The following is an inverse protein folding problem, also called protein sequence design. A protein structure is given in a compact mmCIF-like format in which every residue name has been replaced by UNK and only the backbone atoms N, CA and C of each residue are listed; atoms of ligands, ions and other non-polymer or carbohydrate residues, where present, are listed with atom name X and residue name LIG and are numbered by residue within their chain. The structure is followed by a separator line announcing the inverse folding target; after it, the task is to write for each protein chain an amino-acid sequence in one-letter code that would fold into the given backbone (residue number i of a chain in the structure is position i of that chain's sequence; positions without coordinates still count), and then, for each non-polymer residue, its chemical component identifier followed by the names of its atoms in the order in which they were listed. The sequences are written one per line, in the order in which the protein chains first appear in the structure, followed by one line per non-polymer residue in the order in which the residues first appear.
data_IF_479295211745
#
_entry.id   IF_479295211745
#
_cell.length_a   1.000
_cell.length_b   1.000
_cell.length_c   1.000
_cell.angle_alpha   90.00
_cell.angle_beta   90.00
_cell.angle_gamma   90.00
#
_symmetry.space_group_name_H-M   'P 1'
#
loop_
_entity.id
_entity.type
_entity.pdbx_description
1 polymer ?
#
# COMPACT_ATOMS: atom_id res chain seq x y z
N UNK A 1 23.25 -19.01 -26.39
CA UNK A 1 22.94 -19.04 -24.70
C UNK A 1 23.37 -17.64 -25.00
N UNK A 2 22.55 -16.36 -24.85
CA UNK A 2 22.78 -15.22 -24.51
C UNK A 2 22.19 -15.19 -22.83
N UNK A 3 23.10 -15.48 -22.04
CA UNK A 3 23.10 -15.48 -20.55
C UNK A 3 21.85 -14.43 -19.96
N UNK A 4 20.45 -14.43 -19.82
CA UNK A 4 19.82 -13.87 -19.30
C UNK A 4 19.93 -13.01 -18.22
N UNK A 5 21.22 -13.49 -17.35
CA UNK A 5 21.52 -12.86 -16.41
C UNK A 5 22.30 -11.31 -16.22
N UNK A 6 22.83 -10.90 -17.53
CA UNK A 6 23.52 -9.83 -17.65
C UNK A 6 22.62 -8.31 -17.84
N UNK A 7 21.34 -8.62 -18.06
CA UNK A 7 20.50 -7.49 -17.79
C UNK A 7 19.99 -6.82 -17.13
N UNK A 8 19.70 -7.74 -16.09
CA UNK A 8 19.46 -7.11 -14.69
C UNK A 8 20.25 -7.02 -13.56
N UNK A 9 19.89 -6.29 -12.67
CA UNK A 9 20.38 -5.71 -11.65
C UNK A 9 20.43 -6.76 -10.27
N UNK A 10 21.14 -7.59 -10.01
CA UNK A 10 20.89 -9.07 -9.15
C UNK A 10 20.77 -8.72 -7.74
N UNK A 11 20.92 -7.42 -7.24
CA UNK A 11 20.79 -6.73 -5.78
C UNK A 11 19.39 -6.29 -5.97
N UNK A 12 18.52 -5.89 -7.03
CA UNK A 12 17.61 -4.79 -7.00
C UNK A 12 15.98 -5.66 -7.52
N UNK A 13 15.98 -6.99 -7.93
CA UNK A 13 15.63 -8.01 -8.41
C UNK A 13 14.33 -8.27 -7.22
N UNK A 14 13.01 -8.33 -7.55
CA UNK A 14 12.17 -9.00 -6.17
C UNK A 14 11.39 -9.76 -7.44
N UNK A 15 11.21 -11.30 -5.92
CA UNK A 15 9.58 -12.08 -6.65
C UNK A 15 8.63 -11.63 -6.10
N UNK A 16 7.51 -11.87 -7.15
CA UNK A 16 5.97 -11.86 -7.28
C UNK A 16 5.53 -12.66 -6.96
N UNK A 17 4.92 -13.17 -5.46
CA UNK A 17 4.39 -14.18 -4.90
C UNK A 17 2.87 -14.34 -4.42
N UNK A 18 1.62 -14.86 -4.88
CA UNK A 18 0.06 -14.84 -4.29
C UNK A 18 0.70 -16.29 -3.45
N UNK A 19 -0.12 -16.13 -2.22
CA UNK A 19 -0.17 -17.52 -1.53
C UNK A 19 0.72 -18.25 -1.70
N UNK A 20 2.30 -18.18 -1.54
CA UNK A 20 3.12 -18.30 -1.77
C UNK A 20 3.71 -19.13 -2.98
N UNK A 21 3.19 -19.02 -3.79
CA UNK A 21 3.06 -19.53 -5.29
C UNK A 21 3.82 -18.16 -6.21
N UNK A 22 5.37 -18.66 -6.73
CA UNK A 22 5.69 -17.63 -7.46
C UNK A 22 5.04 -17.27 -8.89
N UNK A 23 4.91 -16.04 -9.09
CA UNK A 23 3.54 -16.08 -9.60
C UNK A 23 4.73 -15.45 -11.30
N UNK A 24 5.64 -14.86 -10.76
CA UNK A 24 6.50 -13.89 -11.76
C UNK A 24 7.85 -12.89 -10.83
N UNK A 25 8.39 -11.65 -11.57
CA UNK A 25 9.34 -11.65 -10.87
C UNK A 25 9.45 -9.56 -11.38
N UNK A 26 9.96 -8.68 -10.54
CA UNK A 26 10.09 -7.62 -11.05
C UNK A 26 11.86 -7.19 -10.82
N UNK A 27 12.19 -6.83 -11.86
CA UNK A 27 13.49 -6.32 -12.24
C UNK A 27 13.80 -5.32 -12.56
N UNK A 28 15.08 -4.46 -12.22
CA UNK A 28 15.49 -3.39 -12.99
C UNK A 28 16.74 -3.36 -13.74
N UNK A 29 16.29 -2.79 -14.85
CA UNK A 29 17.37 -3.78 -16.37
C UNK A 29 18.85 -2.81 -15.63
N UNK A 30 20.00 -3.26 -16.00
CA UNK A 30 21.29 -2.66 -15.72
C UNK A 30 21.68 -1.46 -16.23
N UNK A 31 22.69 -0.53 -15.76
CA UNK A 31 22.22 0.80 -16.25
C UNK A 31 23.53 0.89 -17.55
N UNK A 32 23.48 -0.35 -17.67
CA UNK A 32 24.84 -0.44 -18.82
C UNK A 32 23.90 -0.68 -20.15
N UNK A 33 23.04 -1.28 -20.26
CA UNK A 33 21.81 -1.41 -21.37
C UNK A 33 20.87 -0.53 -21.32
N UNK A 34 20.49 0.50 -20.14
CA UNK A 34 19.42 1.85 -20.16
C UNK A 34 19.83 2.78 -20.33
N UNK A 35 21.69 3.28 -20.34
CA UNK A 35 22.12 4.54 -20.68
C UNK A 35 21.86 4.88 -21.75
N UNK A 36 21.45 4.24 -23.32
CA UNK A 36 21.09 4.50 -24.38
C UNK A 36 20.39 4.82 -24.49
N UNK A 37 18.72 4.47 -23.45
CA UNK A 37 17.40 5.06 -23.71
C UNK A 37 17.31 6.16 -22.91
N UNK A 38 17.98 6.13 -21.00
CA UNK A 38 18.16 7.09 -20.64
C UNK A 38 18.96 7.17 -19.33
N UNK A 39 19.65 8.24 -19.32
CA UNK A 39 20.89 8.40 -18.31
C UNK A 39 20.48 8.36 -16.80
N UNK A 40 19.03 9.19 -16.91
CA UNK A 40 18.52 9.43 -15.53
C UNK A 40 17.53 9.10 -14.57
N UNK A 41 16.43 7.62 -15.83
CA UNK A 41 16.06 7.08 -15.08
C UNK A 41 16.12 5.68 -14.93
N UNK A 42 15.68 4.61 -14.03
CA UNK A 42 15.79 3.16 -13.86
C UNK A 42 14.77 2.46 -14.77
N UNK A 43 14.81 2.06 -15.29
CA UNK A 43 13.83 1.18 -16.66
C UNK A 43 13.87 -0.52 -15.59
N UNK A 44 12.56 -0.68 -15.29
CA UNK A 44 12.09 -1.55 -14.51
C UNK A 44 11.10 -2.45 -15.71
N UNK A 45 11.49 -3.65 -15.23
CA UNK A 45 10.61 -4.82 -15.90
C UNK A 45 9.70 -5.64 -14.91
N UNK A 46 8.71 -6.15 -15.42
CA UNK A 46 7.82 -6.68 -14.56
C UNK A 46 7.58 -8.26 -15.74
N UNK A 47 7.76 -9.31 -15.10
CA UNK A 47 7.36 -10.56 -15.50
C UNK A 47 6.18 -11.28 -14.90
N UNK A 48 5.38 -11.46 -15.27
CA UNK A 48 4.26 -12.47 -14.66
C UNK A 48 3.79 -13.45 -15.80
N UNK A 49 4.36 -14.81 -15.11
CA UNK A 49 3.47 -15.79 -15.62
C UNK A 49 1.92 -15.63 -15.29
N UNK A 50 1.11 -15.59 -16.40
CA UNK A 50 0.07 -15.52 -16.35
C UNK A 50 -0.52 -16.57 -16.32
N UNK A 51 -0.48 -18.09 -16.98
CA UNK A 51 -1.02 -19.20 -16.88
C UNK A 51 -0.77 -19.86 -15.33
N UNK A 52 -0.07 -19.51 -14.70
CA UNK A 52 -0.05 -19.86 -13.52
C UNK A 52 -0.94 -18.79 -12.35
N UNK A 53 -0.72 -17.73 -13.04
CA UNK A 53 -1.13 -16.81 -12.05
C UNK A 53 -3.18 -17.16 -12.52
N UNK A 54 -3.83 -17.62 -13.61
CA UNK A 54 -4.95 -18.22 -13.86
C UNK A 54 -5.25 -19.18 -13.35
N UNK A 55 -4.60 -20.01 -12.62
CA UNK A 55 -4.74 -21.51 -11.93
C UNK A 55 -5.02 -20.87 -10.78
N UNK A 56 -3.97 -20.48 -10.20
CA UNK A 56 -4.71 -19.86 -8.67
C UNK A 56 -6.23 -19.91 -8.21
N UNK A 57 -6.35 -20.60 -7.10
CA UNK A 57 -7.68 -20.30 -6.58
C UNK A 57 -7.72 -18.48 -6.56
N UNK A 58 -9.28 -18.34 -6.72
CA UNK A 58 -9.77 -16.76 -6.78
C UNK A 58 -10.79 -17.17 -5.13
N UNK A 59 -10.34 -16.30 -4.35
CA UNK A 59 -11.11 -16.12 -3.24
C UNK A 59 -12.79 -15.30 -4.04
N UNK A 60 -13.69 -15.94 -3.78
CA UNK A 60 -14.85 -15.70 -4.69
C UNK A 60 -15.02 -14.58 -3.18
N UNK A 61 -14.85 -12.89 -3.77
CA UNK A 61 -14.84 -11.89 -2.94
C UNK A 61 -16.51 -11.85 -3.09
N UNK A 62 -17.09 -11.99 -2.14
CA UNK A 62 -18.26 -12.02 -1.56
C UNK A 62 -18.42 -10.48 -2.14
N UNK A 63 -19.43 -10.01 -2.73
CA UNK A 63 -19.67 -8.57 -2.78
C UNK A 63 -19.96 -7.83 -1.45
N UNK A 64 -19.75 -7.33 -0.93
CA UNK A 64 -19.79 -6.83 0.59
C UNK A 64 -21.09 -5.78 0.15
N UNK A 65 -21.60 -5.42 1.17
CA UNK A 65 -23.40 -4.75 1.34
C UNK A 65 -22.89 -3.24 1.22
N UNK A 66 -22.99 -2.65 -0.45
CA UNK A 66 -22.64 -1.42 -0.32
C UNK A 66 -23.52 -0.36 0.78
N UNK A 67 -22.89 -0.06 1.43
CA UNK A 67 -23.34 1.12 2.92
C UNK A 67 -24.01 1.94 2.00
N UNK A 68 -25.79 1.99 2.72
CA UNK A 68 -26.62 2.73 2.43
C UNK A 68 -26.36 4.22 3.10
N UNK A 69 -25.48 4.74 3.35
CA UNK A 69 -25.32 5.50 4.19
C UNK A 69 -24.31 6.40 3.48
N UNK A 70 -23.59 8.06 3.81
CA UNK A 70 -22.77 8.23 2.89
C UNK A 70 -21.24 7.98 3.62
N UNK A 71 -20.30 7.49 2.48
CA UNK A 71 -18.96 7.74 2.95
C UNK A 71 -18.32 9.22 3.31
N UNK A 72 -17.57 8.83 4.08
CA UNK A 72 -17.02 10.65 4.96
C UNK A 72 -15.33 9.85 4.66
N UNK A 73 -14.52 10.84 4.05
CA UNK A 73 -13.09 10.84 4.07
C UNK A 73 -12.20 11.37 4.78
N UNK A 74 -11.19 11.01 5.37
CA UNK A 74 -10.86 11.57 6.13
C UNK A 74 -9.47 11.58 5.65
N UNK A 75 -7.74 12.41 5.79
CA UNK A 75 -6.41 12.83 5.50
C UNK A 75 -5.84 12.74 6.84
N UNK A 76 -4.51 12.08 6.87
CA UNK A 76 -3.60 12.06 7.74
C UNK A 76 -2.07 12.23 7.49
N UNK A 77 -1.42 12.89 7.78
CA UNK A 77 -0.24 13.32 7.04
C UNK A 77 0.80 12.38 8.24
N UNK A 78 1.32 11.49 7.93
CA UNK A 78 2.18 10.77 8.98
C UNK A 78 3.67 10.80 8.40
N UNK A 79 4.41 11.14 9.60
CA UNK A 79 6.03 11.25 9.43
C UNK A 79 6.50 10.42 9.50
N UNK A 80 7.11 9.18 8.60
CA UNK A 80 8.28 8.57 9.12
C UNK A 80 9.48 8.70 9.19
N UNK A 81 10.12 8.84 10.57
CA UNK A 81 11.70 9.13 10.76
C UNK A 81 12.62 7.93 10.84
N UNK A 82 13.45 7.00 10.11
CA UNK A 82 13.81 5.95 9.87
C UNK A 82 12.99 4.88 9.82
N UNK A 83 11.75 4.98 9.63
CA UNK A 83 10.68 4.01 9.52
C UNK A 83 10.82 3.43 7.98
N UNK A 84 10.45 1.99 7.80
CA UNK A 84 10.13 1.67 6.52
C UNK A 84 8.12 2.25 6.58
N UNK A 85 8.16 2.14 4.85
CA UNK A 85 6.63 2.09 4.94
C UNK A 85 6.08 0.64 5.04
N UNK A 86 6.12 -0.08 5.17
CA UNK A 86 5.64 -1.82 6.03
C UNK A 86 5.57 -1.72 7.16
N UNK A 87 6.49 -0.65 8.25
CA UNK A 87 6.53 -0.72 9.60
C UNK A 87 4.99 0.35 9.49
N UNK A 88 4.92 1.89 8.51
CA UNK A 88 3.93 2.12 9.02
C UNK A 88 2.54 1.30 8.47
N UNK A 89 2.78 0.54 7.69
CA UNK A 89 1.46 -0.48 7.02
C UNK A 89 0.92 -1.30 7.88
N UNK A 90 1.85 -1.90 8.93
CA UNK A 90 1.49 -2.68 10.03
C UNK A 90 0.60 -2.41 11.40
N UNK A 91 1.04 -0.60 11.17
CA UNK A 91 0.43 0.17 12.33
C UNK A 91 -1.05 0.64 11.78
N UNK A 92 -0.88 0.60 10.81
CA UNK A 92 -2.53 1.44 10.06
C UNK A 92 -3.31 -0.19 10.01
N UNK A 93 -2.70 -1.29 9.78
CA UNK A 93 -3.59 -2.83 10.01
C UNK A 93 -4.44 -2.62 10.86
N UNK A 94 -3.61 -2.41 12.39
CA UNK A 94 -3.41 -2.79 13.77
C UNK A 94 -4.59 -2.13 14.28
N UNK A 95 -4.91 -1.18 13.50
CA UNK A 95 -5.80 -0.32 14.01
C UNK A 95 -7.18 -0.40 14.31
N UNK A 96 -8.08 -0.67 15.33
CA UNK A 96 -9.65 -1.57 15.38
C UNK A 96 -10.57 -0.53 14.92
N UNK A 97 -10.92 -0.37 14.16
CA UNK A 97 -12.43 0.26 14.13
C UNK A 97 -13.30 -0.27 13.16
N UNK A 98 -14.64 -0.14 13.20
CA UNK A 98 -15.31 -0.32 12.71
C UNK A 98 -16.37 0.00 11.58
N UNK A 99 -15.78 1.74 11.34
CA UNK A 99 -16.33 2.42 10.71
C UNK A 99 -15.40 2.45 9.21
N UNK A 100 -13.90 1.42 9.52
CA UNK A 100 -13.30 1.64 8.48
C UNK A 100 -13.62 1.09 6.89
N UNK A 101 -13.63 1.35 5.88
CA UNK A 101 -13.87 0.89 5.09
C UNK A 101 -12.96 0.32 4.32
N UNK A 102 -11.81 1.56 3.53
CA UNK A 102 -10.69 1.13 3.16
C UNK A 102 -9.67 2.14 3.54
N UNK A 103 -8.68 2.25 3.70
CA UNK A 103 -7.29 3.36 3.40
C UNK A 103 -6.82 3.20 2.06
N UNK A 104 -5.93 4.39 2.06
CA UNK A 104 -5.07 4.12 0.73
C UNK A 104 -3.87 5.54 1.14
N UNK A 105 -2.70 4.72 0.88
CA UNK A 105 -1.47 5.78 0.36
C UNK A 105 -2.18 6.97 -0.70
N UNK A 106 -2.17 8.20 -0.79
CA UNK A 106 -2.52 9.17 -1.65
C UNK A 106 -1.24 9.57 -2.15
N UNK A 107 -0.07 10.35 -1.33
CA UNK A 107 1.16 11.05 -1.58
C UNK A 107 1.86 10.84 -0.73
N UNK A 108 3.22 10.51 -0.83
CA UNK A 108 4.30 10.44 -0.28
C UNK A 108 5.52 11.65 -0.87
N UNK A 109 5.89 12.72 0.07
CA UNK A 109 6.83 13.73 -0.33
C UNK A 109 7.70 13.81 1.42
N UNK A 110 8.80 12.90 0.33
CA UNK A 110 10.05 13.06 1.60
C UNK A 110 9.49 12.20 2.39
N UNK A 111 9.92 12.40 3.80
CA UNK A 111 9.22 11.66 5.29
C UNK A 111 8.01 11.58 5.04
N UNK A 112 7.08 12.37 4.87
CA UNK A 112 5.63 12.38 4.79
C UNK A 112 4.39 11.51 3.97
N UNK A 113 3.95 10.78 4.96
CA UNK A 113 2.84 9.97 4.07
C UNK A 113 1.69 10.74 4.00
N UNK A 114 0.68 10.59 2.97
CA UNK A 114 -0.49 11.01 3.28
C UNK A 114 -1.34 9.62 3.03
N UNK A 115 -1.96 9.68 3.76
CA UNK A 115 -3.17 8.21 3.95
C UNK A 115 -4.06 8.86 4.02
N UNK A 116 -4.99 8.56 3.51
CA UNK A 116 -6.80 8.55 3.57
C UNK A 116 -7.55 7.66 3.51
N UNK A 117 -8.92 7.93 4.73
CA UNK A 117 -9.42 6.64 5.79
C UNK A 117 -10.63 7.32 4.92
N UNK A 118 -11.50 6.32 4.35
CA UNK A 118 -12.98 5.56 3.88
C UNK A 118 -13.48 5.32 5.06
N UNK A 119 -14.22 6.18 5.88
CA UNK A 119 -15.29 5.63 7.06
C UNK A 119 -16.93 5.67 6.23
N UNK A 120 -17.82 4.63 6.73
CA UNK A 120 -18.92 4.51 7.06
C UNK A 120 -19.08 3.84 8.12
N UNK A 121 -20.56 3.87 8.08
CA UNK A 121 -21.65 3.13 8.54
C UNK A 121 -22.68 1.76 8.56
N UNK A 122 -23.11 0.91 8.91
CA UNK A 122 -24.05 1.01 7.82
C UNK A 122 -25.39 0.54 8.77
N UNK A 123 -25.06 1.50 9.87
CA UNK A 123 -26.60 1.58 10.82
C UNK A 123 -26.91 2.97 10.34
N UNK A 124 -26.39 4.18 10.25
CA UNK A 124 -26.11 5.38 10.29
C UNK A 124 -25.09 6.13 9.44
N UNK A 125 -25.73 7.94 9.15
CA UNK A 125 -24.96 8.48 9.05
C UNK A 125 -23.79 8.89 10.07
N UNK A 126 -22.64 9.23 9.73
CA UNK A 126 -21.64 9.49 10.56
C UNK A 126 -21.81 10.85 10.89
N UNK A 127 -21.79 11.13 12.18
CA UNK A 127 -22.32 12.65 12.84
C UNK A 127 -20.75 13.06 13.29
N UNK A 128 -20.64 14.21 13.28
CA UNK A 128 -19.37 15.30 13.82
C UNK A 128 -18.75 14.21 14.89
N UNK A 129 -19.46 14.15 15.64
CA UNK A 129 -18.62 13.47 17.19
C UNK A 129 -18.34 12.06 16.90
N UNK A 130 -19.09 11.20 15.84
CA UNK A 130 -18.13 10.24 15.60
C UNK A 130 -16.80 10.34 14.96
N UNK A 131 -16.60 11.27 14.58
CA UNK A 131 -15.52 11.41 13.02
C UNK A 131 -14.24 11.94 14.66
N UNK A 132 -15.03 13.01 15.11
CA UNK A 132 -13.68 13.67 16.45
C UNK A 132 -12.89 12.34 17.39
N UNK A 133 -14.12 11.69 17.73
CA UNK A 133 -13.99 10.11 18.20
C UNK A 133 -12.88 9.12 17.73
N UNK A 134 -13.26 9.37 16.60
CA UNK A 134 -12.28 8.33 15.44
C UNK A 134 -11.17 9.17 15.43
N UNK A 135 -10.76 10.24 15.08
CA UNK A 135 -9.86 11.07 15.18
C UNK A 135 -8.75 11.06 16.17
N UNK A 136 -9.53 11.23 17.55
CA UNK A 136 -9.03 11.25 19.11
C UNK A 136 -8.23 9.67 19.19
N UNK A 137 -9.10 8.55 18.58
CA UNK A 137 -8.63 7.07 18.71
C UNK A 137 -7.34 7.03 17.63
N UNK A 138 -7.48 7.36 16.31
CA UNK A 138 -6.27 7.21 16.09
C UNK A 138 -5.13 8.04 15.79
N UNK A 139 -5.28 9.73 16.09
CA UNK A 139 -4.06 9.81 16.39
C UNK A 139 -3.39 9.57 18.13
N UNK A 140 -3.90 9.24 18.90
CA UNK A 140 -3.56 7.99 20.19
C UNK A 140 -2.84 6.64 19.78
N UNK A 141 -3.26 5.99 18.62
CA UNK A 141 -2.92 4.90 18.24
C UNK A 141 -1.69 5.03 17.51
N UNK A 142 -1.47 6.18 16.94
CA UNK A 142 -0.01 6.55 15.89
C UNK A 142 0.84 6.63 16.79
N UNK A 143 0.72 7.64 17.96
CA UNK A 143 1.29 8.21 18.86
C UNK A 143 1.95 6.86 19.97
N UNK A 144 1.48 5.68 20.27
CA UNK A 144 1.62 4.44 21.18
C UNK A 144 2.35 3.77 20.31
N UNK A 145 2.58 4.13 18.76
CA UNK A 145 3.15 2.96 17.88
C UNK A 145 4.72 4.33 17.46
N UNK A 146 5.03 5.09 18.33
CA UNK A 146 6.13 5.97 18.45
C UNK A 146 5.95 6.28 16.96
N UNK A 147 5.30 7.01 15.90
CA UNK A 147 4.92 8.00 14.79
C UNK A 147 4.36 8.75 15.26
N UNK A 148 4.83 9.84 14.36
CA UNK A 148 4.48 11.50 14.31
C UNK A 148 3.36 11.44 13.19
N UNK A 149 2.14 12.62 14.19
CA UNK A 149 1.45 12.92 12.62
C UNK A 149 1.37 14.56 12.51
N UNK A 150 0.99 14.83 11.43
CA UNK A 150 1.34 16.44 11.06
C UNK A 150 -0.05 16.99 11.61
N UNK A 151 -0.14 17.73 12.42
CA UNK A 151 -1.63 18.47 12.91
C UNK A 151 -2.33 19.35 11.85
#
# INVERSE_FOLDING_TARGET
NVNEYNYYNDTLGKIINVDDNKIGTINVLNKSYTNKLSKKKAIVTIDIDFDKYTTLEKEEKLSKEISKYPEVELDYTIILDNKKYADLEEVLKSFPSKLIKNYRLIEVYENKYLIRYTLASNNKTLEQKDLQTFQQRFIAHIKANNLKIEE
#
